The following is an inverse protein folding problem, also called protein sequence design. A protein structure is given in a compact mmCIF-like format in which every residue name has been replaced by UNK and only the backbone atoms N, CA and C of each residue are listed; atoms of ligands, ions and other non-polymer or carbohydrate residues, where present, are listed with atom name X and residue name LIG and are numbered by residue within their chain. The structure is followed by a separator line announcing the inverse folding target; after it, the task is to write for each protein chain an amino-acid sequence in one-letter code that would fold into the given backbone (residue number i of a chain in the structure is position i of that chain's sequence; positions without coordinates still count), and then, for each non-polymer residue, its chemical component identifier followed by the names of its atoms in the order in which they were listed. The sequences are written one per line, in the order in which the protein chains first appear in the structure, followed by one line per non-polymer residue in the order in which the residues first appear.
data_IF_133332719514
#
_entry.id   IF_133332719514
#
_cell.length_a   1.000
_cell.length_b   1.000
_cell.length_c   1.000
_cell.angle_alpha   90.00
_cell.angle_beta   90.00
_cell.angle_gamma   90.00
#
_symmetry.space_group_name_H-M   'P 1'
#
loop_
_entity.id
_entity.type
_entity.pdbx_description
1 polymer ?
#
# COMPACT_ATOMS: atom_id res chain seq x y z
N UNK A 1 -25.04 -13.15 48.51
CA UNK A 1 -26.04 -13.49 47.74
C UNK A 1 -26.62 -12.48 47.02
N UNK A 2 -27.12 -11.55 47.49
CA UNK A 2 -28.08 -10.44 46.47
C UNK A 2 -27.20 -9.80 45.36
N UNK A 3 -25.59 -9.85 45.75
CA UNK A 3 -25.02 -8.65 44.38
C UNK A 3 -25.50 -9.53 42.79
N UNK A 4 -25.56 -10.84 43.10
CA UNK A 4 -25.31 -12.04 42.11
C UNK A 4 -27.12 -11.49 41.10
N UNK A 5 -27.89 -11.00 42.02
CA UNK A 5 -29.25 -11.38 41.66
C UNK A 5 -29.36 -9.82 41.28
N UNK A 6 -29.07 -8.51 41.85
CA UNK A 6 -29.11 -7.27 41.61
C UNK A 6 -28.09 -7.15 40.10
N UNK A 7 -26.98 -7.52 40.07
CA UNK A 7 -26.27 -7.75 38.82
C UNK A 7 -27.13 -8.16 37.29
N UNK A 8 -27.77 -9.49 37.48
CA UNK A 8 -28.72 -10.20 36.74
C UNK A 8 -29.95 -9.29 36.38
N UNK A 9 -30.37 -8.42 37.02
CA UNK A 9 -31.51 -7.30 37.00
C UNK A 9 -30.83 -5.93 36.06
N UNK A 10 -29.90 -5.62 36.99
CA UNK A 10 -29.63 -4.73 35.57
C UNK A 10 -28.98 -4.64 34.90
N UNK A 11 -28.31 -5.79 34.48
CA UNK A 11 -27.90 -6.78 33.55
C UNK A 11 -28.96 -6.18 31.94
N UNK A 12 -30.45 -7.18 32.39
CA UNK A 12 -31.41 -6.93 31.37
C UNK A 12 -31.61 -5.96 31.09
N UNK A 13 -31.80 -5.12 32.30
CA UNK A 13 -32.19 -3.65 32.01
C UNK A 13 -31.45 -2.51 31.55
N UNK A 14 -30.04 -2.78 31.55
CA UNK A 14 -28.89 -2.13 30.37
C UNK A 14 -28.82 -2.72 29.14
N UNK A 15 -29.25 -3.81 28.57
CA UNK A 15 -28.78 -4.23 27.04
C UNK A 15 -30.65 -3.94 26.25
N UNK A 16 -30.98 -2.74 25.94
CA UNK A 16 -32.05 -2.58 25.49
C UNK A 16 -31.45 -2.33 23.93
N UNK A 17 -32.26 -2.81 23.22
CA UNK A 17 -32.20 -2.07 22.34
C UNK A 17 -31.95 -0.50 21.77
N UNK A 18 -32.79 0.41 22.72
CA UNK A 18 -32.55 1.91 22.93
C UNK A 18 -31.53 2.17 23.43
N UNK A 19 -30.75 1.15 24.47
CA UNK A 19 -30.01 1.45 25.11
C UNK A 19 -28.55 1.53 23.89
N UNK A 20 -28.16 0.64 23.34
CA UNK A 20 -27.54 -0.32 22.65
C UNK A 20 -27.26 0.95 21.81
N UNK A 21 -28.52 1.17 20.67
CA UNK A 21 -28.53 1.96 19.60
C UNK A 21 -28.28 3.57 20.55
N UNK A 22 -28.41 3.91 21.51
CA UNK A 22 -27.95 5.49 21.87
C UNK A 22 -26.55 5.49 22.01
N UNK A 23 -26.24 4.14 22.53
CA UNK A 23 -24.52 4.04 22.72
C UNK A 23 -23.82 4.43 21.35
N UNK A 24 -24.11 3.56 20.64
CA UNK A 24 -23.57 4.07 19.16
C UNK A 24 -23.70 5.06 18.52
N UNK A 25 -24.92 6.07 18.86
CA UNK A 25 -25.07 6.85 18.15
C UNK A 25 -24.22 8.28 18.89
N UNK A 26 -23.54 8.11 20.36
CA UNK A 26 -22.80 8.80 20.98
C UNK A 26 -21.61 8.73 20.61
N UNK A 27 -20.84 7.23 20.23
CA UNK A 27 -20.07 7.26 19.40
C UNK A 27 -19.92 7.96 18.11
N UNK A 28 -20.53 8.43 17.37
CA UNK A 28 -20.85 8.67 16.24
C UNK A 28 -20.71 7.49 14.67
N UNK A 29 -21.15 6.29 15.43
CA UNK A 29 -20.66 4.90 15.41
C UNK A 29 -22.34 4.87 15.08
N UNK A 30 -22.42 5.08 13.79
CA UNK A 30 -24.53 5.06 13.31
C UNK A 30 -24.45 4.17 12.11
N UNK A 31 -24.50 3.05 13.50
CA UNK A 31 -25.34 1.67 12.58
C UNK A 31 -27.00 1.50 12.13
N UNK A 32 -27.43 2.85 12.29
CA UNK A 32 -28.61 2.88 12.19
C UNK A 32 -29.77 3.50 11.16
N UNK A 33 -28.77 3.46 10.17
CA UNK A 33 -29.35 3.90 8.59
C UNK A 33 -28.21 4.19 7.76
N UNK A 34 -28.43 2.76 7.27
CA UNK A 34 -27.68 2.16 6.04
C UNK A 34 -27.73 3.19 4.95
N UNK A 35 -29.08 3.40 4.59
CA UNK A 35 -29.47 4.69 3.27
C UNK A 35 -28.13 5.78 3.68
N UNK A 36 -27.86 6.19 5.14
CA UNK A 36 -26.75 7.38 5.14
C UNK A 36 -25.55 7.10 4.95
N UNK A 37 -25.36 6.07 5.22
CA UNK A 37 -23.36 4.92 4.87
C UNK A 37 -23.81 4.88 3.37
N UNK A 38 -24.78 4.33 2.91
CA UNK A 38 -24.73 4.12 0.89
C UNK A 38 -24.76 5.68 0.40
N UNK A 39 -25.51 7.04 0.83
CA UNK A 39 -25.38 7.99 0.36
C UNK A 39 -24.36 8.94 0.51
N UNK A 40 -22.95 8.40 1.67
CA UNK A 40 -21.78 9.21 1.41
C UNK A 40 -21.01 8.36 0.60
N UNK A 41 -21.25 6.58 0.41
CA UNK A 41 -20.25 6.01 -0.52
C UNK A 41 -20.54 6.24 -2.01
N UNK A 42 -20.10 7.26 -2.38
CA UNK A 42 -19.87 7.93 -3.82
C UNK A 42 -19.06 6.60 -4.69
N UNK A 43 -19.79 5.56 -4.88
CA UNK A 43 -19.25 4.30 -5.81
C UNK A 43 -19.46 4.57 -7.09
N UNK A 44 -18.64 5.16 -7.44
CA UNK A 44 -18.28 5.13 -9.30
C UNK A 44 -17.69 3.56 -9.42
N UNK A 45 -18.30 3.28 -9.81
CA UNK A 45 -18.42 1.71 -10.57
C UNK A 45 -17.55 1.73 -12.02
N UNK A 46 -16.17 1.91 -11.61
CA UNK A 46 -15.32 1.89 -12.38
C UNK A 46 -15.55 0.35 -13.43
N UNK A 47 -15.93 0.02 -14.09
CA UNK A 47 -15.49 -1.22 -14.69
C UNK A 47 -14.06 -0.99 -15.07
N UNK A 48 -13.00 -1.30 -14.13
CA UNK A 48 -11.80 -1.96 -14.18
C UNK A 48 -12.02 -2.61 -16.14
N UNK A 49 -11.04 -1.91 -17.52
CA UNK A 49 -10.85 -2.51 -18.22
C UNK A 49 -10.02 -3.81 -17.80
N UNK A 50 -10.01 -4.73 -18.46
CA UNK A 50 -9.31 -6.38 -17.83
C UNK A 50 -8.02 -5.52 -18.43
N UNK A 51 -7.20 -6.44 -17.57
CA UNK A 51 -6.14 -6.10 -17.25
C UNK A 51 -5.34 -6.32 -18.66
N UNK A 52 -4.84 -5.50 -19.30
CA UNK A 52 -3.79 -6.02 -20.72
C UNK A 52 -3.04 -7.29 -20.27
N UNK A 53 -2.73 -8.14 -20.34
CA UNK A 53 -2.20 -9.05 -19.99
C UNK A 53 -0.43 -8.76 -20.88
N UNK A 54 0.07 -7.87 -20.08
CA UNK A 54 1.34 -7.14 -20.53
C UNK A 54 2.57 -8.75 -20.70
N UNK A 55 2.92 -8.64 -21.26
CA UNK A 55 3.89 -10.30 -22.07
C UNK A 55 4.95 -10.13 -21.55
N UNK A 56 5.29 -9.07 -20.32
CA UNK A 56 6.43 -8.71 -19.94
C UNK A 56 5.96 -8.96 -18.45
N UNK A 57 6.63 -10.27 -17.69
CA UNK A 57 6.46 -10.79 -16.43
C UNK A 57 7.34 -10.04 -15.87
N UNK A 58 6.51 -8.73 -14.98
CA UNK A 58 7.10 -8.15 -13.92
C UNK A 58 7.84 -9.60 -13.16
N UNK A 59 8.62 -8.93 -12.40
CA UNK A 59 9.63 -10.18 -11.82
C UNK A 59 10.33 -8.77 -10.40
N UNK A 60 10.10 -9.77 -9.23
CA UNK A 60 10.68 -8.98 -8.11
C UNK A 60 12.08 -9.54 -7.86
N UNK A 61 13.41 -9.90 -8.95
CA UNK A 61 14.28 -9.83 -9.19
C UNK A 61 14.92 -8.78 -9.06
N UNK A 62 16.17 -8.27 -8.39
CA UNK A 62 17.20 -7.35 -8.18
C UNK A 62 17.87 -7.05 -9.96
N UNK A 63 17.16 -5.96 -10.30
CA UNK A 63 17.56 -5.78 -11.69
C UNK A 63 19.38 -6.01 -11.87
N UNK A 64 19.73 -6.64 -12.92
CA UNK A 64 21.41 -6.81 -12.79
C UNK A 64 22.13 -5.28 -14.57
N UNK A 65 20.83 -4.80 -14.72
CA UNK A 65 21.49 -4.11 -16.15
C UNK A 65 20.60 -2.39 -15.88
N UNK A 66 20.78 -1.53 -16.31
CA UNK A 66 20.04 -0.57 -16.22
C UNK A 66 18.76 -0.41 -16.73
N UNK A 67 19.14 -1.05 -17.88
CA UNK A 67 17.27 -1.08 -18.80
C UNK A 67 16.23 -2.04 -17.71
N UNK A 68 16.89 -2.79 -16.86
CA UNK A 68 16.36 -3.49 -16.21
C UNK A 68 15.76 -2.50 -15.57
N UNK A 69 16.42 -1.51 -14.55
CA UNK A 69 16.19 -0.89 -13.79
C UNK A 69 15.06 0.50 -13.75
N UNK A 70 15.35 0.53 -15.05
CA UNK A 70 14.56 1.68 -15.61
C UNK A 70 12.79 1.04 -16.29
N UNK A 71 12.77 -0.33 -16.44
CA UNK A 71 11.55 -0.59 -16.62
C UNK A 71 10.79 -0.89 -15.46
N UNK A 72 11.39 -1.45 -14.36
CA UNK A 72 11.12 -1.65 -13.23
C UNK A 72 10.66 -0.55 -12.70
N UNK A 73 11.23 0.59 -12.85
CA UNK A 73 10.89 1.81 -12.38
C UNK A 73 9.71 2.40 -12.79
N UNK A 74 9.48 2.57 -14.13
CA UNK A 74 8.16 2.98 -15.03
C UNK A 74 6.88 2.19 -14.24
N UNK A 75 7.28 0.59 -14.23
CA UNK A 75 6.33 0.18 -13.47
C UNK A 75 5.70 0.46 -12.31
N UNK A 76 6.79 0.76 -11.10
CA UNK A 76 6.14 0.99 -9.61
C UNK A 76 5.76 3.15 -10.03
N UNK A 77 5.89 3.54 -10.86
CA UNK A 77 5.71 5.18 -10.84
C UNK A 77 4.04 4.90 -11.57
N UNK A 78 3.95 4.04 -12.24
CA UNK A 78 2.81 3.69 -12.88
C UNK A 78 2.04 3.17 -11.84
N UNK A 79 2.07 2.45 -10.83
CA UNK A 79 1.57 2.01 -9.99
C UNK A 79 0.88 3.24 -9.31
N UNK A 80 2.09 3.73 -8.34
CA UNK A 80 1.58 5.25 -7.64
C UNK A 80 0.67 5.99 -8.00
N UNK A 81 0.86 6.42 -9.51
CA UNK A 81 0.36 7.56 -9.83
C UNK A 81 -1.58 6.55 -10.08
N UNK A 82 -1.58 5.81 -9.99
CA UNK A 82 -3.20 4.74 -10.21
C UNK A 82 -3.87 4.84 -8.84
N UNK A 83 -3.30 4.87 -7.77
CA UNK A 83 -3.52 4.91 -6.35
C UNK A 83 -4.50 5.75 -5.73
N UNK A 84 -5.55 5.89 -5.40
CA UNK A 84 -6.66 6.53 -5.22
C UNK A 84 -7.09 7.47 -4.21
N UNK A 85 -6.23 7.29 -2.97
CA UNK A 85 -6.33 7.40 -1.84
C UNK A 85 -5.11 8.41 -0.95
N UNK A 86 -3.70 8.68 -1.76
CA UNK A 86 -3.08 9.55 -1.14
C UNK A 86 -2.24 9.80 -2.84
N UNK A 87 -1.97 11.73 -1.68
CA UNK A 87 -0.97 12.58 -3.06
C UNK A 87 0.60 11.60 -3.32
N UNK A 88 0.12 11.29 -4.94
CA UNK A 88 1.83 10.47 -5.49
C UNK A 88 2.58 11.08 -5.09
N UNK A 89 3.26 12.40 -5.01
CA UNK A 89 4.23 13.14 -4.96
C UNK A 89 5.42 12.37 -3.81
N UNK A 90 4.84 12.50 -2.70
CA UNK A 90 5.87 12.03 -1.59
C UNK A 90 6.81 10.42 -2.40
N UNK A 91 5.82 9.74 -2.46
CA UNK A 91 6.11 8.35 -2.73
C UNK A 91 6.94 8.76 -4.13
N UNK A 92 6.85 8.78 -5.33
CA UNK A 92 7.50 9.29 -6.56
C UNK A 92 9.23 9.82 -5.88
N UNK A 93 8.62 10.99 -5.39
CA UNK A 93 10.20 11.43 -5.07
C UNK A 93 11.41 10.42 -4.21
N UNK A 94 10.59 10.13 -3.49
CA UNK A 94 11.28 8.65 -2.62
C UNK A 94 11.75 7.53 -3.76
N UNK A 95 10.86 7.28 -4.61
CA UNK A 95 11.56 6.19 -5.64
C UNK A 95 12.10 6.47 -6.30
N UNK A 96 12.28 8.28 -6.67
CA UNK A 96 13.52 8.95 -7.75
C UNK A 96 14.83 8.53 -7.05
N UNK A 97 14.56 8.67 -5.72
CA UNK A 97 16.00 9.15 -5.27
C UNK A 97 17.05 7.78 -5.00
N UNK A 98 16.51 6.11 -5.06
CA UNK A 98 16.43 4.97 -4.94
C UNK A 98 16.83 5.11 -6.29
N UNK A 99 16.03 5.36 -6.96
CA UNK A 99 16.61 4.69 -8.33
C UNK A 99 18.30 5.49 -8.74
N UNK A 100 18.10 7.24 -8.53
CA UNK A 100 19.62 7.55 -9.03
C UNK A 100 20.34 6.30 -7.65
N UNK A 101 20.43 6.04 -6.61
CA UNK A 101 20.99 5.27 -6.00
C UNK A 101 21.65 4.00 -6.41
N UNK A 102 20.80 3.19 -7.00
CA UNK A 102 20.75 2.00 -7.81
C UNK A 102 21.79 2.14 -8.69
N UNK A 103 21.12 3.61 -9.61
CA UNK A 103 22.53 3.63 -10.95
C UNK A 103 23.54 3.74 -10.51
N UNK A 104 24.36 4.67 -9.24
CA UNK A 104 25.54 4.50 -8.89
C UNK A 104 26.01 3.42 -8.84
N UNK A 105 25.63 2.85 -7.68
CA UNK A 105 25.90 1.71 -7.47
C UNK A 105 26.47 0.62 -8.36
N UNK A 106 25.43 0.27 -9.57
CA UNK A 106 25.62 -0.11 -10.47
C UNK A 106 26.77 0.16 -11.65
N UNK A 107 26.85 1.34 -11.95
CA UNK A 107 28.01 2.50 -12.75
C UNK A 107 29.21 1.93 -11.73
N UNK A 108 29.79 2.11 -10.03
CA UNK A 108 30.57 1.94 -9.64
C UNK A 108 31.00 0.46 -9.78
N UNK A 109 29.93 -0.50 -9.68
CA UNK A 109 30.28 -2.16 -9.74
C UNK A 109 30.65 -2.30 -11.08
N UNK A 110 30.52 -2.11 -11.77
CA UNK A 110 31.01 -1.97 -13.71
C UNK A 110 32.62 -1.65 -13.29
N UNK A 111 33.05 -0.27 -13.06
CA UNK A 111 33.91 0.27 -12.93
C UNK A 111 35.43 -0.43 -12.14
N UNK A 112 34.66 -0.85 -10.88
CA UNK A 112 35.45 -2.14 -9.99
C UNK A 112 35.69 -3.45 -10.64
N UNK A 113 34.93 -3.89 -11.60
CA UNK A 113 34.84 -4.88 -11.93
C UNK A 113 35.97 -5.55 -13.20
N UNK A 114 36.44 -3.45 -14.14
CA UNK A 114 37.28 -3.35 -15.03
C UNK A 114 38.46 -3.30 -14.51
N UNK A 115 38.63 -2.86 -13.30
CA UNK A 115 39.79 -2.30 -12.12
C UNK A 115 40.51 -3.92 -11.84
N UNK A 116 39.65 -4.98 -11.52
CA UNK A 116 39.93 -5.61 -11.02
C UNK A 116 40.43 -6.87 -12.28
N UNK A 117 40.16 -6.96 -13.34
CA UNK A 117 40.18 -7.41 -14.53
C UNK A 117 41.76 -6.96 -14.80
N UNK A 118 42.19 -5.58 -14.91
CA UNK A 118 43.51 -4.74 -14.95
C UNK A 118 44.21 -5.35 -14.15
N UNK A 119 44.34 -5.30 -13.01
CA UNK A 119 44.73 -5.77 -11.75
C UNK A 119 45.22 -7.45 -11.71
N UNK A 120 44.32 -8.30 -12.27
CA UNK A 120 44.70 -9.69 -12.22
C UNK A 120 45.75 -10.29 -13.76
N UNK A 121 45.30 -9.18 -14.83
CA UNK A 121 45.88 -9.42 -15.66
C UNK A 121 47.50 -9.03 -15.84
N UNK A 122 47.49 -8.06 -14.97
CA UNK A 122 48.69 -7.54 -14.12
C UNK A 122 49.80 -8.07 -13.64
N UNK A 123 48.97 -8.73 -12.65
CA UNK A 123 49.83 -10.26 -12.23
C UNK A 123 49.92 -11.45 -12.76
N UNK A 124 49.56 -11.93 -13.76
CA UNK A 124 49.82 -13.02 -14.28
C UNK A 124 51.36 -12.22 -15.09
#
# INVERSE_FOLDING_TARGET
LEFLSAFKEAFKATFTEQNIKSGFQATGLVLYKPQSVLSHLNLHLRTLTPPIVESNNWTSKTPQTIRELDFQTEHIKNRIIRHQNSSPTSINDAVSCLVKGAQVMMHSAILLKAEVKALQAANE
#
